data_IF_745815150791
#
_entry.id   IF_745815150791
#
_cell.length_a   1.000
_cell.length_b   1.000
_cell.length_c   1.000
_cell.angle_alpha   90.00
_cell.angle_beta   90.00
_cell.angle_gamma   90.00
#
_symmetry.space_group_name_H-M   'P 1'
#
loop_
_entity.id
_entity.type
_entity.pdbx_description
1 polymer ?
#
# COMPACT_ATOMS: atom_id res chain seq x y z
N UNK A 1 -19.78 -22.85 -13.45
CA UNK A 1 -20.72 -23.35 -12.61
C UNK A 1 -20.46 -23.18 -11.15
N UNK A 2 -19.67 -23.69 -10.45
CA UNK A 2 -19.37 -23.43 -9.03
C UNK A 2 -18.75 -22.23 -8.34
N UNK A 3 -18.46 -21.04 -9.17
CA UNK A 3 -18.32 -19.66 -8.36
C UNK A 3 -19.21 -18.90 -8.33
N UNK A 4 -20.58 -19.45 -9.28
CA UNK A 4 -21.91 -18.32 -9.02
C UNK A 4 -22.47 -19.44 -7.22
N UNK A 5 -22.10 -21.10 -7.38
CA UNK A 5 -22.85 -21.29 -5.98
C UNK A 5 -22.18 -20.99 -4.92
N UNK A 6 -21.15 -20.37 -4.49
CA UNK A 6 -19.98 -20.21 -3.60
C UNK A 6 -20.62 -18.77 -3.43
N UNK A 7 -21.19 -17.68 -4.68
CA UNK A 7 -21.35 -16.38 -4.26
C UNK A 7 -22.75 -16.41 -3.67
N UNK A 8 -23.75 -17.46 -4.13
CA UNK A 8 -25.02 -17.30 -3.49
C UNK A 8 -25.08 -17.93 -2.23
N UNK A 9 -23.91 -19.21 -1.65
CA UNK A 9 -23.90 -19.21 -0.30
C UNK A 9 -23.07 -18.21 0.71
N UNK A 10 -22.16 -17.85 0.21
CA UNK A 10 -21.67 -16.35 1.10
C UNK A 10 -22.91 -15.00 0.86
N UNK A 11 -23.62 -15.56 -0.19
CA UNK A 11 -24.83 -13.97 0.62
C UNK A 11 -26.32 -14.73 1.44
N UNK A 12 -26.60 -15.83 1.35
CA UNK A 12 -27.43 -16.65 2.38
C UNK A 12 -27.15 -16.78 3.56
N UNK A 13 -25.51 -16.78 3.73
CA UNK A 13 -25.24 -16.43 5.35
C UNK A 13 -25.00 -15.23 5.94
N UNK A 14 -25.29 -13.78 4.85
CA UNK A 14 -25.23 -12.28 5.07
C UNK A 14 -26.58 -12.33 5.61
N UNK A 15 -27.32 -12.47 4.78
CA UNK A 15 -29.32 -12.64 5.12
C UNK A 15 -29.50 -12.89 6.79
N UNK A 16 -28.78 -13.55 7.29
CA UNK A 16 -29.37 -14.23 8.92
C UNK A 16 -29.40 -13.68 9.87
N UNK A 17 -28.60 -11.73 9.50
CA UNK A 17 -27.99 -10.94 10.96
C UNK A 17 -28.36 -9.55 10.74
N UNK A 18 -29.34 -9.86 9.76
CA UNK A 18 -29.87 -8.32 9.64
C UNK A 18 -31.39 -8.15 10.40
N UNK A 19 -30.81 -8.61 11.86
CA UNK A 19 -31.86 -7.97 12.60
C UNK A 19 -31.90 -6.30 13.20
N UNK A 20 -32.49 -5.76 12.47
CA UNK A 20 -32.39 -4.09 12.67
C UNK A 20 -32.94 -3.91 13.93
N UNK A 21 -32.19 -3.05 14.67
CA UNK A 21 -32.40 -2.98 16.02
C UNK A 21 -33.18 -1.90 16.31
N UNK A 22 -34.53 -2.19 16.57
CA UNK A 22 -35.62 -1.18 17.01
C UNK A 22 -35.33 0.00 18.13
N UNK A 23 -34.73 0.81 17.61
CA UNK A 23 -34.51 1.87 18.57
C UNK A 23 -35.46 2.48 18.99
N UNK A 24 -35.81 2.49 20.62
CA UNK A 24 -37.48 2.06 20.84
C UNK A 24 -36.94 3.64 21.43
N UNK A 25 -38.18 4.67 21.17
CA UNK A 25 -37.84 6.22 21.64
C UNK A 25 -37.43 6.94 22.97
N UNK A 26 -37.96 5.35 23.65
CA UNK A 26 -37.27 5.78 25.27
C UNK A 26 -36.44 5.79 25.66
N UNK A 27 -35.37 5.60 24.73
CA UNK A 27 -33.57 5.39 25.15
C UNK A 27 -32.97 6.54 23.80
N UNK A 28 -32.93 7.44 23.89
CA UNK A 28 -32.48 8.33 23.04
C UNK A 28 -30.74 8.23 23.21
N UNK A 29 -29.79 7.38 23.23
CA UNK A 29 -28.36 7.81 23.05
C UNK A 29 -27.84 7.61 21.50
N UNK A 30 -27.84 9.02 20.81
CA UNK A 30 -27.72 9.44 19.97
C UNK A 30 -25.65 9.32 19.72
N UNK A 31 -25.52 8.02 19.13
CA UNK A 31 -24.14 7.71 18.45
C UNK A 31 -23.63 8.86 17.35
N UNK A 32 -23.02 9.58 17.82
CA UNK A 32 -22.14 10.73 16.83
C UNK A 32 -20.58 9.88 16.32
N UNK A 33 -20.23 10.63 15.49
CA UNK A 33 -18.65 10.63 15.34
C UNK A 33 -17.67 10.35 16.24
N UNK A 34 -18.05 10.88 17.66
CA UNK A 34 -17.20 10.72 18.47
C UNK A 34 -16.91 9.17 19.52
N UNK A 35 -18.55 8.40 19.22
CA UNK A 35 -18.36 7.01 19.69
C UNK A 35 -17.80 6.29 18.45
N UNK A 36 -17.30 6.52 17.40
CA UNK A 36 -16.26 5.29 16.09
C UNK A 36 -14.96 5.80 16.59
N UNK A 37 -14.27 4.95 16.90
CA UNK A 37 -13.01 4.53 17.90
C UNK A 37 -11.99 3.59 16.96
N UNK A 38 -10.89 3.94 16.39
CA UNK A 38 -10.10 2.89 15.72
C UNK A 38 -8.35 3.28 16.03
N UNK A 39 -7.96 2.07 16.30
CA UNK A 39 -6.30 1.92 16.60
C UNK A 39 -5.86 1.47 15.40
N UNK A 40 -4.61 1.92 15.34
CA UNK A 40 -3.16 1.45 14.45
C UNK A 40 -2.23 0.44 15.05
N UNK A 41 -2.15 -0.66 14.01
CA UNK A 41 -1.58 -1.90 15.00
C UNK A 41 -0.05 -1.65 14.98
N UNK A 42 0.68 -0.41 14.47
CA UNK A 42 1.88 0.32 14.97
C UNK A 42 2.18 0.41 16.17
N UNK A 43 0.54 1.29 16.90
CA UNK A 43 0.51 1.35 18.18
C UNK A 43 0.55 0.18 19.08
N UNK A 44 -0.42 -0.50 18.74
CA UNK A 44 -0.13 -1.56 19.61
C UNK A 44 0.87 -2.81 19.39
N UNK A 45 1.70 -2.46 18.55
CA UNK A 45 3.19 -3.26 18.64
C UNK A 45 4.35 -2.26 19.28
N UNK A 46 4.24 -1.25 19.37
CA UNK A 46 5.13 -0.09 20.24
C UNK A 46 4.52 -0.02 21.41
N UNK A 47 3.33 -0.58 22.19
CA UNK A 47 2.72 -0.78 23.77
C UNK A 47 2.25 0.72 23.77
N UNK A 48 1.61 1.23 22.60
CA UNK A 48 1.13 2.12 23.05
C UNK A 48 -0.46 2.16 22.82
N UNK A 49 -1.04 2.96 23.71
CA UNK A 49 -2.53 2.68 24.14
C UNK A 49 -3.05 4.02 23.47
N UNK A 50 -3.12 4.14 22.01
CA UNK A 50 -3.75 5.44 21.22
C UNK A 50 -5.01 4.90 20.67
N UNK A 51 -5.98 5.62 21.12
CA UNK A 51 -7.82 5.56 20.21
C UNK A 51 -7.54 7.06 19.60
N UNK A 52 -8.23 6.92 18.09
CA UNK A 52 -8.52 7.67 17.16
C UNK A 52 -9.59 7.66 17.03
N UNK A 53 -9.97 9.02 16.57
CA UNK A 53 -11.65 9.60 15.99
C UNK A 53 -11.57 9.57 14.58
N UNK A 54 -12.43 9.29 13.47
CA UNK A 54 -12.62 10.06 12.64
C UNK A 54 -12.49 11.23 12.51
N UNK A 55 -11.81 11.53 11.21
CA UNK A 55 -11.96 13.17 11.27
C UNK A 55 -13.18 13.37 11.15
N UNK A 56 -13.91 14.56 11.90
CA UNK A 56 -15.25 15.34 11.66
C UNK A 56 -15.08 16.64 11.06
N UNK A 57 -13.87 16.97 10.59
CA UNK A 57 -13.63 18.36 9.85
C UNK A 57 -14.13 18.50 8.56
N UNK A 58 -14.43 19.34 7.45
CA UNK A 58 -14.30 19.10 6.37
C UNK A 58 -13.12 19.74 5.98
N UNK A 59 -11.79 20.10 6.53
CA UNK A 59 -10.43 20.41 6.28
C UNK A 59 -10.17 19.38 4.78
N UNK A 60 -10.24 18.15 4.59
CA UNK A 60 -9.89 17.34 3.78
C UNK A 60 -11.15 17.27 2.65
N UNK A 61 -12.09 17.88 2.74
CA UNK A 61 -13.17 17.52 1.24
C UNK A 61 -12.60 18.07 0.08
N UNK A 62 -11.58 18.99 0.37
CA UNK A 62 -11.15 19.41 -1.30
C UNK A 62 -10.12 18.63 -1.81
N UNK A 63 -9.42 17.62 -1.14
CA UNK A 63 -8.76 16.60 -1.43
C UNK A 63 -8.94 15.50 -1.54
N UNK A 64 -9.43 15.70 -3.55
CA UNK A 64 -10.12 14.51 -3.68
C UNK A 64 -9.42 13.66 -4.45
N UNK A 65 -7.88 13.45 -4.49
CA UNK A 65 -7.52 12.55 -5.41
C UNK A 65 -6.55 12.09 -3.77
N UNK A 66 -5.07 10.91 -4.11
CA UNK A 66 -4.03 10.38 -3.35
C UNK A 66 -3.22 11.37 -3.34
N UNK A 67 -2.58 11.94 -4.49
CA UNK A 67 -2.06 13.03 -4.57
C UNK A 67 -1.79 14.32 -3.51
N UNK A 68 -2.95 14.96 -3.97
CA UNK A 68 -3.38 15.83 -2.91
C UNK A 68 -3.70 15.54 -1.18
N UNK A 69 -4.54 14.44 -1.27
CA UNK A 69 -4.34 13.71 0.15
C UNK A 69 -2.65 13.59 1.04
N UNK A 70 -1.83 13.20 0.19
CA UNK A 70 -0.51 13.29 0.40
C UNK A 70 0.69 14.25 0.36
N UNK A 71 -0.33 15.51 0.62
CA UNK A 71 0.02 16.87 0.62
C UNK A 71 1.33 17.23 -0.92
N UNK A 72 1.12 16.46 -2.49
CA UNK A 72 1.58 16.82 -3.03
C UNK A 72 3.09 16.37 -3.21
N UNK A 73 3.34 15.44 -2.19
CA UNK A 73 4.34 14.74 -2.05
C UNK A 73 5.16 14.05 -2.74
N UNK A 74 4.42 13.68 -4.00
CA UNK A 74 4.05 12.78 -5.34
C UNK A 74 3.94 13.44 -6.43
N UNK A 75 5.12 12.98 -7.39
CA UNK A 75 5.17 13.08 -9.14
C UNK A 75 4.12 12.43 -9.78
N UNK A 76 3.09 12.73 -10.30
CA UNK A 76 2.74 11.77 -11.15
C UNK A 76 2.50 12.14 -12.76
N UNK A 77 2.57 11.62 -13.67
CA UNK A 77 2.27 11.74 -15.31
C UNK A 77 1.00 12.61 -15.39
N UNK A 78 0.29 13.20 -14.44
CA UNK A 78 -0.16 14.31 -15.19
C UNK A 78 -1.69 14.39 -14.94
N UNK A 79 -2.25 12.96 -14.86
CA UNK A 79 -3.82 12.41 -14.79
C UNK A 79 -4.17 11.27 -13.52
N UNK A 80 -5.05 11.24 -12.88
CA UNK A 80 -5.56 10.69 -11.78
C UNK A 80 -4.89 8.90 -11.76
N UNK A 81 -4.34 8.86 -10.83
CA UNK A 81 -4.01 7.33 -10.72
C UNK A 81 -3.06 7.13 -11.93
N UNK A 82 -1.99 7.53 -12.44
CA UNK A 82 -1.11 7.52 -13.16
C UNK A 82 0.01 7.12 -12.45
N UNK A 83 1.17 6.38 -13.12
CA UNK A 83 2.61 6.11 -12.43
C UNK A 83 2.59 7.27 -11.69
N UNK A 84 3.60 6.74 -10.37
CA UNK A 84 3.92 8.16 -9.56
C UNK A 84 5.25 7.87 -8.67
N UNK A 85 5.57 8.65 -8.54
CA UNK A 85 7.17 8.64 -7.54
C UNK A 85 7.28 9.71 -6.35
N UNK A 86 7.74 9.83 -5.26
CA UNK A 86 7.62 10.92 -4.32
C UNK A 86 9.06 11.19 -5.33
N UNK A 87 8.48 12.63 -4.91
CA UNK A 87 9.33 13.93 -5.26
C UNK A 87 10.64 14.18 -4.08
N UNK A 88 10.42 13.88 -3.09
CA UNK A 88 11.92 14.36 -1.69
C UNK A 88 12.80 12.77 -1.82
N UNK A 89 13.66 13.45 -0.72
CA UNK A 89 14.45 11.79 -0.43
C UNK A 89 13.75 11.37 0.58
N UNK A 90 13.38 9.58 0.27
CA UNK A 90 12.59 8.96 1.53
C UNK A 90 13.47 7.67 1.99
N UNK A 91 14.21 7.24 2.70
CA UNK A 91 14.81 6.33 2.62
C UNK A 91 13.42 5.16 3.46
N UNK A 92 13.50 4.08 2.63
CA UNK A 92 12.48 3.17 3.19
C UNK A 92 13.30 2.33 4.88
N UNK A 93 12.59 1.89 5.54
CA UNK A 93 12.76 1.11 6.32
C UNK A 93 12.76 -0.41 6.81
N UNK A 94 12.62 -0.54 5.51
CA UNK A 94 12.69 -2.24 5.37
C UNK A 94 13.71 -2.49 5.04
N UNK A 95 14.78 -3.50 5.76
CA UNK A 95 15.65 -4.10 5.37
C UNK A 95 15.58 -5.77 4.51
N UNK A 96 14.46 -6.07 4.21
CA UNK A 96 14.87 -7.25 3.29
C UNK A 96 14.70 -6.86 1.98
N UNK A 97 14.68 -8.11 1.06
CA UNK A 97 14.81 -7.96 -0.51
C UNK A 97 13.63 -7.57 -0.97
N UNK A 98 13.47 -6.54 -1.88
CA UNK A 98 12.27 -6.07 -1.92
C UNK A 98 12.42 -6.35 -3.44
N UNK A 99 11.06 -6.70 -4.51
CA UNK A 99 10.45 -7.42 -5.53
C UNK A 99 11.08 -5.69 -6.69
N UNK A 100 10.67 -4.87 -6.28
CA UNK A 100 10.74 -3.55 -7.44
C UNK A 100 10.18 -2.29 -6.61
N UNK A 101 10.57 -1.32 -7.16
CA UNK A 101 9.45 0.15 -7.19
C UNK A 101 8.63 -0.19 -7.54
N UNK A 102 6.84 0.25 -6.90
CA UNK A 102 6.12 -0.24 -7.96
C UNK A 102 5.46 1.60 -7.90
N UNK A 103 5.43 1.79 -8.96
CA UNK A 103 5.02 3.49 -9.73
C UNK A 103 3.65 3.36 -8.80
N UNK A 104 2.65 2.63 -8.88
CA UNK A 104 1.11 2.20 -8.06
C UNK A 104 1.27 1.85 -6.77
N UNK A 105 2.13 1.66 -6.47
CA UNK A 105 2.04 1.11 -4.88
C UNK A 105 1.59 2.38 -3.72
N UNK A 106 1.49 3.52 -4.70
CA UNK A 106 0.70 4.56 -3.56
C UNK A 106 -0.91 4.43 -3.25
N UNK A 107 -1.04 3.69 -4.59
CA UNK A 107 -2.75 3.76 -4.56
C UNK A 107 -3.13 2.57 -3.59
N UNK A 108 -2.26 1.81 -3.47
CA UNK A 108 -2.48 0.43 -2.97
C UNK A 108 -3.23 0.79 -1.10
N UNK A 109 -3.89 -0.14 -0.34
CA UNK A 109 -3.82 0.05 1.08
C UNK A 109 -2.47 -0.24 1.87
N UNK A 110 -2.46 0.93 2.51
CA UNK A 110 -1.19 0.60 3.16
C UNK A 110 -1.30 0.02 4.99
N UNK A 111 -0.61 -1.11 5.06
CA UNK A 111 -0.33 -2.04 6.12
C UNK A 111 -0.58 -0.95 7.29
N UNK A 112 0.78 0.06 7.19
CA UNK A 112 1.00 0.70 8.46
C UNK A 112 -0.29 2.19 8.84
N UNK A 113 -1.37 1.96 7.73
CA UNK A 113 -2.30 3.03 8.13
C UNK A 113 -3.48 2.25 8.14
N UNK A 114 -4.02 0.71 8.65
CA UNK A 114 -5.37 -0.01 8.19
C UNK A 114 -5.78 0.76 9.95
N UNK A 115 -6.99 0.78 9.53
CA UNK A 115 -8.05 1.48 10.82
C UNK A 115 -8.58 -0.10 11.31
N UNK A 116 -7.96 -0.41 12.66
CA UNK A 116 -9.47 -1.35 13.15
C UNK A 116 -9.85 -0.54 14.32
N UNK A 117 -11.34 -0.43 13.57
CA UNK A 117 -12.24 -0.01 14.35
C UNK A 117 -13.18 -0.77 15.39
N UNK A 118 -13.88 0.30 16.21
CA UNK A 118 -14.77 -0.26 17.14
C UNK A 118 -15.79 0.58 17.30
N UNK A 119 -16.59 0.33 17.11
CA UNK A 119 -17.93 1.30 16.76
C UNK A 119 -19.10 0.52 17.75
N UNK A 120 -20.19 1.55 18.49
CA UNK A 120 -21.25 1.47 18.97
C UNK A 120 -22.42 1.28 18.05
N UNK A 121 -21.83 2.13 17.17
CA UNK A 121 -23.32 1.83 15.97
C UNK A 121 -22.48 1.81 14.49
N UNK A 122 -23.32 1.21 13.54
CA UNK A 122 -22.72 1.10 12.11
C UNK A 122 -21.95 2.40 12.13
N UNK A 123 -21.05 2.44 11.51
CA UNK A 123 -20.32 3.13 10.63
C UNK A 123 -19.98 3.56 9.34
N UNK A 124 -20.50 4.41 8.84
CA UNK A 124 -20.79 4.21 7.03
C UNK A 124 -19.65 5.54 6.76
N UNK A 125 -18.90 5.72 5.92
CA UNK A 125 -18.25 7.08 5.41
C UNK A 125 -18.12 6.65 3.87
N UNK A 126 -18.39 7.67 2.74
CA UNK A 126 -18.24 7.87 1.89
C UNK A 126 -18.40 9.06 1.08
N UNK A 127 -17.12 9.02 -0.08
CA UNK A 127 -16.71 10.38 -0.28
C UNK A 127 -16.62 9.81 -1.70
N UNK A 128 -17.54 10.47 -2.68
CA UNK A 128 -17.85 10.29 -4.24
C UNK A 128 -17.63 11.94 -4.99
N UNK A 129 -16.58 11.86 -5.98
CA UNK A 129 -16.30 12.79 -6.98
C UNK A 129 -16.59 12.05 -8.27
N UNK A 130 -17.05 13.29 -8.81
CA UNK A 130 -17.09 13.06 -10.76
C UNK A 130 -16.71 14.20 -10.86
N UNK A 131 -16.13 14.15 -12.01
CA UNK A 131 -15.63 15.28 -12.66
C UNK A 131 -15.83 15.03 -14.19
N UNK A 132 -15.31 15.71 -15.00
CA UNK A 132 -14.92 15.42 -16.80
C UNK A 132 -14.74 14.21 -17.24
N UNK A 133 -14.41 14.36 -18.32
CA UNK A 133 -13.78 13.07 -18.67
C UNK A 133 -13.87 11.95 -17.80
N UNK A 134 -15.01 11.41 -17.99
CA UNK A 134 -14.63 9.80 -16.73
C UNK A 134 -13.91 10.08 -15.46
N UNK A 135 -13.71 11.17 -15.27
CA UNK A 135 -12.67 11.47 -13.92
C UNK A 135 -13.59 11.33 -12.90
N UNK A 136 -13.47 10.04 -11.98
CA UNK A 136 -14.42 9.86 -10.79
C UNK A 136 -13.67 9.20 -9.42
N UNK A 137 -13.93 9.37 -8.25
CA UNK A 137 -13.77 8.79 -7.10
C UNK A 137 -14.61 8.36 -6.41
N UNK A 138 -14.04 7.20 -5.70
CA UNK A 138 -15.07 6.71 -4.80
C UNK A 138 -14.45 6.05 -3.85
N UNK A 139 -14.57 6.75 -2.64
CA UNK A 139 -13.55 5.99 -1.06
C UNK A 139 -15.07 5.96 -0.15
N UNK A 140 -14.98 4.77 -0.06
CA UNK A 140 -16.03 4.02 0.86
C UNK A 140 -15.52 3.14 1.94
N UNK A 141 -15.38 3.38 3.55
CA UNK A 141 -15.74 2.80 4.26
C UNK A 141 -17.19 2.46 5.13
N UNK A 142 -16.92 0.98 4.88
CA UNK A 142 -18.44 0.58 6.46
C UNK A 142 -17.65 -0.29 7.19
N UNK A 143 -18.19 0.00 8.57
CA UNK A 143 -17.81 -0.89 10.07
C UNK A 143 -18.89 -1.21 10.81
N UNK A 144 -18.75 -2.19 11.53
CA UNK A 144 -20.03 -2.84 12.05
C UNK A 144 -18.78 -3.68 13.21
N UNK A 145 -19.50 -3.26 14.89
CA UNK A 145 -19.43 -4.04 15.51
C UNK A 145 -20.40 -5.41 15.45
N UNK A 146 -20.43 -6.78 15.51
CA UNK A 146 -21.07 -7.74 15.28
C UNK A 146 -21.56 -8.10 16.51
N UNK A 147 -20.42 -7.82 17.20
CA UNK A 147 -20.66 -7.76 18.82
C UNK A 147 -19.80 -6.96 19.43
N UNK A 148 -19.48 -7.25 21.06
CA UNK A 148 -18.84 -5.99 21.76
C UNK A 148 -17.24 -6.43 21.55
N UNK A 149 -17.05 -7.50 20.80
CA UNK A 149 -15.30 -8.28 21.16
C UNK A 149 -15.20 -8.59 19.44
N UNK A 150 -15.95 -7.69 18.63
CA UNK A 150 -15.81 -8.36 16.84
C UNK A 150 -16.65 -7.53 16.62
N UNK A 151 -15.15 -6.54 15.78
CA UNK A 151 -15.71 -5.80 14.45
C UNK A 151 -15.45 -6.16 13.00
N UNK A 152 -15.95 -6.09 12.11
CA UNK A 152 -15.34 -6.13 10.88
C UNK A 152 -15.95 -4.49 9.91
N UNK A 153 -14.74 -4.68 8.98
CA UNK A 153 -14.19 -3.31 8.03
C UNK A 153 -14.44 -3.98 6.71
N UNK A 154 -14.91 -3.11 5.93
CA UNK A 154 -14.62 -2.76 4.24
C UNK A 154 -14.47 -1.75 4.07
N UNK A 155 -13.30 -1.49 3.47
CA UNK A 155 -12.86 -0.27 2.67
C UNK A 155 -13.17 -0.35 0.83
N UNK A 156 -13.62 0.72 0.20
CA UNK A 156 -13.31 0.71 -1.38
C UNK A 156 -12.69 1.53 -1.84
N UNK A 157 -11.79 1.63 -2.78
CA UNK A 157 -11.25 2.45 -3.17
C UNK A 157 -11.17 2.38 -4.34
N UNK A 158 -12.19 3.51 -5.34
CA UNK A 158 -12.72 2.94 -6.57
C UNK A 158 -11.93 4.73 -7.73
N UNK A 159 -11.06 4.13 -8.50
CA UNK A 159 -11.29 5.35 -9.44
C UNK A 159 -11.17 5.22 -10.88
N UNK A 160 -11.52 6.41 -11.77
CA UNK A 160 -11.29 6.44 -13.38
C UNK A 160 -10.51 7.44 -13.35
N UNK A 161 -10.11 7.47 -15.05
CA UNK A 161 -9.75 8.68 -15.39
C UNK A 161 -9.74 8.01 -17.19
N UNK A 162 -9.87 9.19 -17.97
CA UNK A 162 -9.99 8.94 -19.74
C UNK A 162 -8.72 9.52 -19.92
N UNK A 163 -8.48 9.35 -20.99
CA UNK A 163 -7.22 9.73 -21.86
C UNK A 163 -6.97 10.94 -22.20
N UNK A 164 -6.76 11.93 -22.11
CA UNK A 164 -6.73 13.45 -22.83
C UNK A 164 -6.03 13.47 -23.95
N UNK A 165 -5.20 12.24 -24.63
CA UNK A 165 -4.84 12.69 -25.96
C UNK A 165 -4.89 11.32 -26.53
N UNK A 166 -4.81 11.00 -27.84
CA UNK A 166 -5.29 9.84 -28.39
C UNK A 166 -6.17 9.27 -28.10
N UNK A 167 -6.92 9.69 -29.05
CA UNK A 167 -8.28 8.70 -29.01
C UNK A 167 -8.90 8.15 -29.87
N UNK A 168 -9.09 6.15 -30.02
CA UNK A 168 -9.01 5.72 -30.70
C UNK A 168 -10.84 5.73 -31.35
N UNK A 169 -11.79 6.35 -30.74
CA UNK A 169 -13.24 6.04 -30.87
C UNK A 169 -14.02 4.91 -30.08
N UNK A 170 -13.13 4.21 -28.75
CA UNK A 170 -13.38 3.23 -28.28
C UNK A 170 -13.60 3.39 -26.75
N UNK A 171 -15.13 3.49 -26.11
CA UNK A 171 -15.27 3.92 -24.74
C UNK A 171 -14.38 3.35 -24.03
N UNK A 172 -14.12 1.77 -24.09
CA UNK A 172 -12.95 1.44 -23.39
C UNK A 172 -11.61 1.94 -23.42
N UNK A 173 -11.36 1.77 -24.72
CA UNK A 173 -9.65 2.44 -25.43
C UNK A 173 -9.65 3.86 -24.72
N UNK A 174 -10.76 4.32 -24.40
CA UNK A 174 -10.28 6.14 -24.13
C UNK A 174 -10.09 6.23 -22.38
N UNK A 175 -9.84 4.86 -21.56
CA UNK A 175 -9.68 5.15 -20.34
C UNK A 175 -7.98 5.01 -20.02
N UNK A 176 -7.96 5.44 -19.22
CA UNK A 176 -6.41 5.89 -19.46
C UNK A 176 -6.25 5.10 -18.11
N UNK A 177 -6.97 5.14 -16.93
CA UNK A 177 -6.75 4.48 -15.64
C UNK A 177 -8.01 4.17 -15.49
N UNK A 178 -7.96 2.73 -14.64
CA UNK A 178 -9.05 1.78 -13.92
C UNK A 178 -8.24 1.14 -12.84
N UNK A 179 -8.55 1.35 -11.60
CA UNK A 179 -8.57 1.22 -10.30
C UNK A 179 -9.49 0.34 -9.24
N UNK A 180 -9.10 -0.26 -8.67
CA UNK A 180 -10.02 -1.11 -7.72
C UNK A 180 -9.15 -1.49 -6.69
N UNK A 181 -9.10 -0.73 -5.16
CA UNK A 181 -8.57 -1.54 -4.26
C UNK A 181 -9.76 -1.82 -3.13
N UNK A 182 -9.52 -2.97 -2.72
CA UNK A 182 -10.76 -3.69 -1.68
C UNK A 182 -9.77 -4.18 -0.41
N UNK A 183 -10.34 -3.66 1.11
CA UNK A 183 -9.67 -3.62 2.26
C UNK A 183 -10.74 -4.80 3.00
N UNK A 184 -10.69 -5.89 3.59
CA UNK A 184 -11.33 -6.14 4.56
C UNK A 184 -10.84 -6.08 6.13
N UNK A 185 -11.10 -6.12 6.75
CA UNK A 185 -10.41 -6.16 8.44
C UNK A 185 -11.35 -6.38 9.41
N UNK A 186 -10.71 -6.99 10.10
CA UNK A 186 -11.37 -7.28 11.63
C UNK A 186 -10.72 -7.53 12.51
N UNK A 187 -11.23 -6.95 14.08
CA UNK A 187 -10.37 -6.67 15.15
C UNK A 187 -11.28 -8.01 16.23
N UNK A 188 -10.73 -8.77 16.66
CA UNK A 188 -11.32 -9.45 18.02
C UNK A 188 -10.32 -9.10 19.06
N UNK A 189 -11.10 -8.67 20.56
CA UNK A 189 -10.35 -9.23 21.76
C UNK A 189 -11.43 -10.09 22.35
N UNK A 190 -10.88 -11.07 23.21
CA UNK A 190 -11.44 -11.90 24.26
C UNK A 190 -11.89 -11.38 25.26
N UNK A 191 -12.94 -12.10 26.23
CA UNK A 191 -13.86 -11.46 27.56
C UNK A 191 -12.96 -10.79 28.19
N UNK A 192 -11.95 -11.32 28.24
CA UNK A 192 -10.71 -11.51 29.86
C UNK A 192 -9.85 -10.03 29.17
N UNK A 193 -10.11 -9.66 28.10
CA UNK A 193 -8.68 -8.57 27.22
C UNK A 193 -7.26 -8.78 27.24
N UNK A 194 -7.12 -10.46 27.52
CA UNK A 194 -5.41 -11.24 27.83
C UNK A 194 -5.75 -11.88 25.68
N UNK A 195 -6.28 -11.91 25.20
CA UNK A 195 -6.34 -11.88 23.97
C UNK A 195 -7.23 -11.12 22.95
N UNK A 196 -6.23 -10.58 21.71
CA UNK A 196 -5.97 -9.54 20.64
C UNK A 196 -5.97 -10.11 19.37
N UNK A 197 -6.74 -10.74 18.14
CA UNK A 197 -6.72 -11.01 16.79
C UNK A 197 -6.75 -9.69 16.18
N UNK A 198 -6.20 -9.34 15.08
CA UNK A 198 -6.39 -8.08 13.96
C UNK A 198 -5.73 -8.83 12.87
N UNK A 199 -6.52 -9.03 11.92
CA UNK A 199 -6.82 -9.50 10.84
C UNK A 199 -7.19 -8.98 9.73
N UNK A 200 -6.71 -8.99 8.16
CA UNK A 200 -6.90 -8.02 7.12
C UNK A 200 -6.48 -8.56 5.89
N UNK A 201 -7.09 -8.26 4.81
CA UNK A 201 -7.09 -8.84 3.57
C UNK A 201 -7.15 -7.27 2.34
N UNK A 202 -6.00 -7.16 1.92
CA UNK A 202 -5.54 -6.07 0.71
C UNK A 202 -6.08 -6.81 -0.78
N UNK A 203 -6.56 -6.28 -1.45
CA UNK A 203 -7.22 -6.35 -2.97
C UNK A 203 -6.59 -5.33 -3.65
N UNK A 204 -6.27 -5.30 -4.65
CA UNK A 204 -5.47 -4.14 -5.56
C UNK A 204 -5.65 -4.78 -7.08
N UNK A 205 -6.33 -3.59 -8.09
CA UNK A 205 -6.10 -4.19 -9.17
C UNK A 205 -5.99 -2.97 -10.13
N UNK A 206 -5.31 -3.02 -10.23
CA UNK A 206 -4.67 -1.44 -10.88
C UNK A 206 -4.40 -1.82 -12.34
N UNK A 207 -4.73 -0.67 -13.50
CA UNK A 207 -4.15 -0.79 -14.90
C UNK A 207 -4.00 0.53 -15.11
N UNK A 208 -3.22 1.02 -15.55
CA UNK A 208 -2.84 2.32 -17.08
C UNK A 208 -2.86 1.90 -18.54
N UNK A 209 -3.45 2.53 -19.41
CA UNK A 209 -2.91 2.37 -20.43
C UNK A 209 -1.54 3.12 -20.82
N UNK A 210 -0.78 3.07 -21.22
CA UNK A 210 0.26 3.49 -21.63
C UNK A 210 0.46 4.47 -22.83
N UNK A 211 0.42 5.69 -23.16
CA UNK A 211 0.68 6.21 -23.91
C UNK A 211 2.29 6.89 -24.82
N UNK A 212 2.87 6.64 -24.37
CA UNK A 212 4.46 6.69 -24.85
C UNK A 212 5.11 7.82 -25.58
N UNK A 213 3.83 9.49 -24.95
CA UNK A 213 3.73 10.61 -25.22
C UNK A 213 3.25 10.74 -26.43
N UNK A 214 3.47 11.72 -27.14
CA UNK A 214 3.06 12.37 -28.20
C UNK A 214 3.50 11.99 -29.33
N UNK A 215 2.53 11.25 -30.64
CA UNK A 215 3.66 10.89 -31.76
C UNK A 215 3.83 12.43 -33.01
N UNK A 216 4.97 12.47 -32.88
CA UNK A 216 5.64 13.43 -33.91
C UNK A 216 5.95 14.69 -33.20
N UNK A 217 5.77 14.74 -32.00
CA UNK A 217 6.17 15.78 -30.82
C UNK A 217 7.97 16.82 -31.02
N UNK A 218 8.54 15.79 -31.86
CA UNK A 218 9.86 15.86 -31.92
C UNK A 218 10.48 16.55 -32.96
N UNK A 219 9.42 16.51 -33.95
CA UNK A 219 9.58 17.13 -35.58
C UNK A 219 8.58 18.58 -35.22
N UNK A 220 8.59 18.78 -34.51
CA UNK A 220 7.95 20.39 -34.49
C UNK A 220 8.65 21.34 -33.90
N UNK A 221 8.84 22.17 -35.15
CA UNK A 221 9.02 23.22 -34.92
C UNK A 221 8.48 24.04 -34.11
N UNK A 222 8.76 24.28 -32.48
CA UNK A 222 8.16 24.96 -31.83
C UNK A 222 8.19 26.77 -32.32
N UNK A 223 8.95 27.36 -32.87
CA UNK A 223 8.93 28.36 -33.42
C UNK A 223 7.76 28.83 -34.70
N UNK A 224 7.42 28.02 -35.57
CA UNK A 224 6.48 27.75 -36.69
C UNK A 224 5.41 27.35 -36.39
N UNK A 225 5.48 25.94 -35.07
CA UNK A 225 3.77 25.17 -35.07
C UNK A 225 3.00 26.85 -34.33
N UNK A 226 1.57 26.21 -35.10
CA UNK A 226 0.65 26.89 -34.38
C UNK A 226 0.14 25.08 -33.73
N UNK A 227 0.22 25.10 -32.58
CA UNK A 227 0.08 23.96 -31.91
C UNK A 227 -1.43 24.07 -31.83
N UNK A 228 -2.15 23.31 -32.00
CA UNK A 228 -3.57 23.00 -31.92
C UNK A 228 -3.87 23.19 -30.72
N UNK A 229 -4.78 24.30 -30.18
CA UNK A 229 -5.10 24.25 -29.00
C UNK A 229 -6.41 22.98 -28.74
N UNK A 230 -6.31 22.33 -29.74
CA UNK A 230 -7.25 20.94 -29.25
C UNK A 230 -6.05 19.87 -29.13
N UNK A 231 -5.72 19.88 -27.65
CA UNK A 231 -4.64 18.44 -27.37
C UNK A 231 -5.54 16.83 -27.69
N UNK A 232 -6.72 16.93 -28.29
CA UNK A 232 -7.56 15.87 -28.51
C UNK A 232 -6.87 15.37 -30.48
N UNK A 233 -6.52 16.26 -30.74
CA UNK A 233 -5.79 16.16 -32.19
C UNK A 233 -4.20 15.22 -31.99
N UNK A 234 -3.94 15.27 -31.33
CA UNK A 234 -2.77 14.56 -30.99
C UNK A 234 -2.65 12.73 -30.45
N UNK A 235 -2.29 12.29 -31.50
CA UNK A 235 -2.01 10.80 -31.56
C UNK A 235 -1.25 10.32 -30.39
N UNK A 236 -1.42 8.86 -29.66
CA UNK A 236 -0.78 8.71 -28.86
C UNK A 236 0.69 8.09 -29.47
N UNK A 237 1.96 7.81 -29.20
CA UNK A 237 2.61 6.78 -29.81
C UNK A 237 2.74 5.31 -29.52
N UNK A 238 1.91 4.75 -28.56
CA UNK A 238 1.63 3.47 -28.25
C UNK A 238 -0.26 3.53 -27.80
N UNK A 239 -0.79 2.74 -28.81
CA UNK A 239 -2.51 3.06 -28.78
C UNK A 239 -2.82 1.63 -27.92
N UNK A 240 -2.24 0.65 -28.14
CA UNK A 240 -2.16 -0.75 -27.49
C UNK A 240 -1.28 -1.43 -26.10
N UNK A 241 -0.79 -0.09 -25.97
CA UNK A 241 0.20 -0.95 -24.33
C UNK A 241 -0.54 -0.19 -23.23
N UNK A 242 -0.67 -1.51 -22.65
CA UNK A 242 -1.01 -0.68 -20.99
C UNK A 242 0.26 -2.05 -19.90
N UNK A 243 0.14 -1.28 -18.36
CA UNK A 243 0.33 -1.63 -17.74
C UNK A 243 0.06 -2.18 -16.57
N UNK A 244 -0.60 -2.93 -16.02
CA UNK A 244 -1.11 -3.79 -14.89
C UNK A 244 -0.77 -4.37 -13.70
N UNK A 245 -1.22 -4.12 -12.30
CA UNK A 245 -0.71 -4.69 -11.24
C UNK A 245 -2.20 -5.32 -10.91
N UNK A 246 -1.68 -6.26 -9.63
CA UNK A 246 -2.50 -7.08 -8.77
C UNK A 246 -1.61 -7.39 -7.67
N UNK A 247 -2.20 -6.87 -6.32
CA UNK A 247 -2.21 -7.50 -5.25
C UNK A 247 -2.67 -8.46 -4.54
N UNK A 248 -2.23 -9.30 -3.85
CA UNK A 248 -3.32 -9.57 -2.80
C UNK A 248 -2.66 -9.82 -1.13
N UNK A 249 -2.91 -8.92 -0.33
CA UNK A 249 -1.74 -9.20 1.15
C UNK A 249 -2.68 -9.93 1.83
N UNK A 250 -2.74 -10.59 2.98
CA UNK A 250 -2.96 -11.36 3.06
C UNK A 250 -2.30 -11.28 4.70
N UNK A 251 -3.01 -10.33 6.19
CA UNK A 251 -2.02 -10.00 7.18
C UNK A 251 -3.04 -10.82 8.39
N UNK A 252 -2.62 -11.66 9.33
CA UNK A 252 -2.63 -11.25 11.03
C UNK A 252 -2.06 -11.20 11.45
N UNK A 253 -2.27 -10.64 12.75
CA UNK A 253 -1.53 -10.12 14.02
C UNK A 253 -2.31 -10.85 15.07
N UNK A 254 -1.84 -11.08 16.29
CA UNK A 254 -2.18 -11.63 17.22
C UNK A 254 -1.30 -11.79 18.76
N UNK A 255 -1.97 -11.38 19.78
CA UNK A 255 -1.09 -11.14 21.20
C UNK A 255 -1.64 -11.64 22.41
N UNK A 256 -1.16 -12.66 23.15
CA UNK A 256 -1.66 -13.00 24.21
C UNK A 256 -0.80 -12.33 25.10
N UNK A 257 -1.59 -11.92 26.87
CA UNK A 257 -1.14 -11.31 27.48
C UNK A 257 -0.94 -12.36 28.98
N UNK A 258 0.41 -12.50 29.08
CA UNK A 258 1.18 -13.38 29.85
C UNK A 258 0.80 -13.23 31.79
N UNK A 259 0.86 -11.93 31.87
CA UNK A 259 0.81 -11.37 32.86
C UNK A 259 -0.54 -10.47 33.11
N UNK A 260 -0.97 -10.52 34.77
CA UNK A 260 -2.11 -9.32 34.76
C UNK A 260 -1.59 -7.86 34.71
N UNK A 261 -0.16 -7.85 34.82
CA UNK A 261 0.32 -7.06 34.88
C UNK A 261 1.33 -6.45 33.34
N UNK A 262 1.20 -5.48 32.88
CA UNK A 262 1.93 -5.15 30.92
C UNK A 262 3.39 -5.31 31.09
N UNK A 263 3.57 -6.54 32.21
CA UNK A 263 5.38 -6.62 31.58
C UNK A 263 5.73 -7.57 30.51
N UNK A 264 4.85 -8.67 29.94
CA UNK A 264 5.18 -9.45 29.45
C UNK A 264 4.03 -10.30 28.65
N UNK A 265 3.96 -9.77 27.28
CA UNK A 265 3.07 -10.22 25.92
C UNK A 265 3.70 -10.80 24.67
N UNK A 266 3.24 -12.27 24.32
CA UNK A 266 3.38 -12.53 23.42
C UNK A 266 3.16 -11.93 21.84
N UNK A 267 3.09 -11.77 20.88
CA UNK A 267 3.09 -11.79 19.93
C UNK A 267 3.65 -12.42 18.59
N UNK A 268 2.29 -12.51 17.90
CA UNK A 268 2.54 -13.17 16.48
C UNK A 268 2.38 -12.33 15.23
N UNK A 269 2.93 -12.65 14.07
CA UNK A 269 2.52 -11.96 12.71
C UNK A 269 2.97 -12.64 11.96
N UNK A 270 1.59 -12.36 10.86
CA UNK A 270 1.58 -13.50 9.76
C UNK A 270 1.25 -12.76 8.00
N UNK A 271 2.20 -12.18 7.39
CA UNK A 271 2.01 -12.07 6.12
C UNK A 271 2.33 -12.29 4.85
N UNK A 272 1.42 -13.00 3.83
CA UNK A 272 1.31 -13.72 2.71
C UNK A 272 1.11 -12.35 1.96
N UNK A 273 1.85 -12.38 0.56
CA UNK A 273 2.05 -11.41 -0.58
C UNK A 273 2.39 -11.86 -1.51
N UNK A 274 0.82 -11.51 -2.30
CA UNK A 274 1.02 -12.25 -4.09
C UNK A 274 0.64 -11.17 -4.63
N UNK A 275 1.97 -10.49 -5.53
CA UNK A 275 2.08 -9.52 -6.32
C UNK A 275 1.74 -10.57 -8.34
N UNK A 276 1.39 -9.60 -8.59
CA UNK A 276 1.50 -9.61 -10.80
C UNK A 276 1.42 -8.48 -11.02
N UNK A 277 2.48 -8.65 -12.02
CA UNK A 277 3.12 -7.07 -12.45
C UNK A 277 2.68 -7.53 -13.67
N UNK A 278 2.19 -6.84 -14.93
CA UNK A 278 2.09 -6.98 -16.20
C UNK A 278 2.61 -5.77 -16.97
N UNK A 279 3.40 -6.01 -18.03
CA UNK A 279 3.20 -4.99 -19.15
C UNK A 279 3.03 -5.49 -20.34
N UNK A 280 2.07 -5.49 -21.50
CA UNK A 280 1.77 -5.61 -22.58
C UNK A 280 1.17 -4.54 -23.77
N UNK A 281 2.35 -4.61 -25.03
CA UNK A 281 2.16 -4.07 -26.01
C UNK A 281 1.62 -5.02 -27.24
N UNK A 282 0.39 -4.92 -27.68
CA UNK A 282 0.03 -6.06 -28.74
C UNK A 282 0.32 -5.20 -30.41
N UNK A 283 0.67 -4.22 -30.41
CA UNK A 283 1.52 -3.30 -31.64
C UNK A 283 2.96 -3.62 -31.50
N UNK A 284 3.53 -4.03 -30.85
CA UNK A 284 4.74 -4.04 -30.24
C UNK A 284 5.43 -4.17 -32.12
N UNK A 285 5.34 -4.60 -32.71
CA UNK A 285 6.26 -4.94 -33.98
C UNK A 285 5.95 -3.78 -35.06
N UNK A 286 4.16 -3.11 -34.95
CA UNK A 286 4.11 -1.73 -35.46
C UNK A 286 5.21 -0.75 -34.63
N UNK A 287 5.33 -0.57 -33.23
CA UNK A 287 5.85 0.70 -32.48
C UNK A 287 7.26 0.28 -32.62
N UNK A 288 7.72 -0.65 -32.45
CA UNK A 288 9.45 -1.45 -32.49
C UNK A 288 9.83 -0.26 -33.45
N UNK A 289 9.55 0.33 -34.38
CA UNK A 289 9.69 1.10 -35.46
C UNK A 289 9.97 2.71 -35.26
N UNK A 290 9.02 2.96 -34.09
CA UNK A 290 9.06 4.10 -33.22
C UNK A 290 10.55 4.10 -31.91
N UNK A 291 10.64 5.41 -31.48
CA UNK A 291 11.89 5.60 -30.33
C UNK A 291 10.99 4.96 -29.34
N UNK A 292 10.55 4.27 -29.33
CA UNK A 292 9.49 3.68 -28.02
C UNK A 292 10.59 2.75 -27.30
N UNK A 293 11.21 1.95 -28.36
CA UNK A 293 11.69 0.55 -28.42
C UNK A 293 12.70 0.87 -29.09
N UNK A 294 13.89 1.25 -28.64
CA UNK A 294 15.27 1.95 -30.10
C UNK A 294 16.54 0.81 -29.61
N UNK A 295 16.30 0.23 -28.70
CA UNK A 295 17.24 -0.87 -28.64
C UNK A 295 16.81 -2.65 -28.68
N UNK A 296 15.81 -2.44 -29.11
CA UNK A 296 14.89 -4.30 -29.13
C UNK A 296 15.32 -4.61 -30.62
N UNK A 297 15.86 -6.11 -30.34
CA UNK A 297 16.05 -6.87 -31.67
C UNK A 297 15.03 -8.02 -31.96
N UNK A 298 13.78 -7.69 -31.11
CA UNK A 298 12.98 -8.90 -30.93
C UNK A 298 12.41 -8.85 -32.39
N UNK A 299 11.64 -10.07 -32.55
CA UNK A 299 11.00 -10.30 -33.87
C UNK A 299 9.18 -10.41 -33.50
N UNK A 300 9.22 -10.46 -32.66
CA UNK A 300 7.71 -10.01 -32.16
C UNK A 300 6.67 -9.34 -32.41
N UNK A 301 5.37 -10.12 -32.98
CA UNK A 301 4.69 -8.70 -32.93
C UNK A 301 3.71 -8.15 -31.39
N UNK A 302 4.57 -9.01 -30.59
CA UNK A 302 3.80 -8.49 -28.95
C UNK A 302 4.55 -8.46 -28.00
N UNK A 303 4.65 -7.51 -27.24
CA UNK A 303 5.55 -7.09 -26.22
C UNK A 303 4.75 -7.69 -24.85
N UNK A 304 5.48 -8.44 -24.66
CA UNK A 304 5.00 -9.56 -23.18
C UNK A 304 5.79 -9.03 -22.29
N UNK A 305 5.71 -8.45 -20.31
CA UNK A 305 6.12 -8.98 -19.73
C UNK A 305 5.15 -9.18 -18.39
N UNK A 306 5.66 -10.07 -17.96
CA UNK A 306 4.93 -10.77 -16.45
C UNK A 306 5.52 -11.56 -15.38
N UNK A 307 5.54 -10.62 -14.95
CA UNK A 307 6.03 -11.38 -13.16
C UNK A 307 5.31 -11.59 -11.91
N UNK A 308 5.22 -12.59 -11.53
CA UNK A 308 5.03 -12.86 -10.06
C UNK A 308 5.86 -12.89 -8.90
N UNK A 309 5.43 -12.27 -8.34
CA UNK A 309 5.85 -12.59 -6.55
C UNK A 309 4.92 -12.96 -5.30
N UNK A 310 5.97 -13.60 -5.01
CA UNK A 310 5.01 -14.03 -3.28
C UNK A 310 5.90 -14.18 -2.44
N UNK A 311 5.73 -13.82 -1.14
CA UNK A 311 5.70 -13.54 -0.01
C UNK A 311 5.27 -14.20 1.50
N UNK A 312 6.12 -14.83 2.01
CA UNK A 312 5.36 -15.27 3.93
C UNK A 312 6.39 -14.77 4.55
N UNK A 313 5.45 -13.28 5.35
CA UNK A 313 6.66 -13.05 6.34
C UNK A 313 5.98 -13.42 7.58
N UNK A 314 6.58 -14.25 8.61
CA UNK A 314 6.20 -14.07 10.07
C UNK A 314 7.20 -13.23 10.86
N UNK A 315 6.53 -12.72 12.01
CA UNK A 315 7.30 -12.34 13.17
C UNK A 315 6.69 -12.99 14.40
N UNK A 316 8.15 -13.76 15.22
CA UNK A 316 7.60 -14.09 16.73
C UNK A 316 8.44 -13.18 17.84
N UNK A 317 7.49 -12.69 18.66
CA UNK A 317 7.75 -11.73 19.36
C UNK A 317 7.36 -11.68 21.02
N UNK A 318 8.25 -11.07 22.05
CA UNK A 318 8.16 -10.44 23.24
C UNK A 318 7.45 -9.10 23.41
N UNK A 319 7.05 -8.69 24.01
CA UNK A 319 6.94 -7.03 24.04
C UNK A 319 6.29 -6.60 25.31
N UNK A 320 6.10 -5.41 26.08
CA UNK A 320 6.01 -5.36 27.18
C UNK A 320 6.15 -3.93 27.20
N UNK A 321 5.92 -3.42 28.84
CA UNK A 321 6.07 -2.16 29.61
C UNK A 321 6.74 -2.31 30.78
N UNK A 322 8.16 -1.67 31.19
CA UNK A 322 8.15 -1.05 32.85
C UNK A 322 8.97 -0.22 33.23
N UNK A 323 8.30 0.42 34.14
CA UNK A 323 9.04 1.58 34.50
C UNK A 323 8.92 2.66 33.85
N UNK A 324 8.19 2.85 32.88
CA UNK A 324 8.07 3.90 31.50
C UNK A 324 8.99 3.38 30.24
N UNK A 325 9.61 2.59 30.31
CA UNK A 325 10.19 1.83 28.76
C UNK A 325 9.28 0.89 28.47
N UNK A 326 9.14 1.24 27.11
CA UNK A 326 8.04 -0.01 26.70
C UNK A 326 9.32 -0.76 25.42
N UNK A 327 9.31 -1.91 25.53
CA UNK A 327 10.05 -3.17 25.08
C UNK A 327 9.36 -3.96 23.63
N UNK A 328 10.29 -4.09 22.78
CA UNK A 328 9.57 -5.49 21.81
C UNK A 328 10.68 -6.12 21.38
N UNK A 329 10.85 -7.41 21.27
CA UNK A 329 12.04 -7.83 21.02
C UNK A 329 11.29 -9.14 20.35
N UNK A 330 11.65 -9.53 18.68
CA UNK A 330 10.88 -10.91 17.70
C UNK A 330 12.49 -11.05 16.36
N UNK A 331 12.09 -12.38 16.12
CA UNK A 331 12.47 -12.95 15.09
C UNK A 331 11.48 -12.85 13.98
N UNK A 332 12.15 -12.66 12.38
CA UNK A 332 11.03 -12.60 11.46
C UNK A 332 11.48 -13.36 10.28
N UNK A 333 11.64 -14.87 10.08
CA UNK A 333 11.90 -15.38 9.26
C UNK A 333 10.40 -15.28 8.06
N UNK A 334 11.18 -14.82 6.60
CA UNK A 334 10.54 -14.84 5.72
C UNK A 334 11.31 -15.88 4.60
N UNK A 335 10.43 -16.02 3.79
CA UNK A 335 10.24 -16.90 2.28
C UNK A 335 9.72 -15.87 1.15
N UNK A 336 10.71 -16.07 -0.01
CA UNK A 336 9.82 -15.19 -1.25
C UNK A 336 10.44 -15.73 -2.00
N UNK A 337 9.75 -15.43 -3.30
CA UNK A 337 10.57 -15.73 -5.01
C UNK A 337 9.85 -15.01 -5.84
N UNK A 338 10.40 -14.42 -7.02
CA UNK A 338 10.00 -14.00 -8.19
C UNK A 338 9.90 -15.21 -9.05
N UNK A 339 8.60 -15.49 -10.06
CA UNK A 339 8.49 -16.31 -10.99
C UNK A 339 8.19 -15.36 -12.50
N UNK A 340 8.96 -15.50 -13.34
CA UNK A 340 8.94 -14.88 -15.00
C UNK A 340 7.90 -15.81 -15.33
N UNK A 341 7.08 -15.58 -16.18
CA UNK A 341 6.18 -16.28 -16.73
C UNK A 341 6.63 -16.36 -18.48
N UNK A 342 7.02 -15.29 -19.21
CA UNK A 342 7.75 -15.57 -20.19
C UNK A 342 8.83 -15.79 -20.43
N UNK A 343 9.88 -15.53 -19.29
CA UNK A 343 11.45 -15.98 -19.47
C UNK A 343 11.55 -16.65 -18.26
N UNK A 344 11.99 -17.62 -17.94
CA UNK A 344 12.52 -18.55 -16.85
C UNK A 344 13.73 -18.07 -16.40
N UNK A 345 14.30 -16.58 -16.90
CA UNK A 345 15.32 -16.41 -16.07
C UNK A 345 15.13 -15.07 -15.48
N UNK A 346 13.75 -15.07 -15.16
CA UNK A 346 13.37 -14.02 -13.95
C UNK A 346 12.64 -14.84 -12.90
N UNK A 347 12.91 -15.85 -12.69
CA UNK A 347 12.26 -17.40 -11.51
C UNK A 347 13.63 -17.44 -10.87
N UNK A 348 13.36 -17.26 -9.95
CA UNK A 348 14.19 -17.29 -8.85
C UNK A 348 13.73 -18.40 -7.85
N UNK A 349 14.47 -19.71 -7.36
CA UNK A 349 14.15 -20.38 -6.39
C UNK A 349 13.40 -19.71 -4.92
N UNK A 350 13.02 -20.70 -4.25
CA UNK A 350 12.47 -19.87 -3.01
C UNK A 350 13.67 -19.42 -2.14
N UNK A 351 14.01 -17.90 -1.30
CA UNK A 351 14.69 -17.66 -1.18
C UNK A 351 14.18 -17.16 0.57
N UNK A 352 15.53 -17.59 1.50
CA UNK A 352 15.08 -17.51 2.72
C UNK A 352 16.06 -16.36 3.65
N UNK A 353 15.53 -15.56 4.31
CA UNK A 353 15.93 -14.38 5.05
C UNK A 353 15.47 -14.47 6.45
N UNK A 354 16.36 -14.24 7.55
CA UNK A 354 15.75 -14.15 8.64
C UNK A 354 16.31 -13.20 9.23
N UNK A 355 15.38 -12.38 10.44
CA UNK A 355 15.53 -10.94 10.99
C UNK A 355 15.73 -11.33 12.16
N UNK A 356 16.46 -10.59 13.17
CA UNK A 356 16.28 -9.82 14.74
C UNK A 356 16.07 -9.03 14.32
N UNK A 357 15.17 -8.48 15.66
CA UNK A 357 15.31 -6.94 16.03
C UNK A 357 14.42 -6.66 17.08
N UNK A 358 14.75 -5.39 17.71
CA UNK A 358 13.58 -4.78 18.66
C UNK A 358 13.70 -3.38 18.47
N UNK A 359 12.90 -2.94 19.72
CA UNK A 359 12.20 -1.24 19.97
C UNK A 359 12.60 -1.22 21.17
N UNK A 360 12.85 0.29 21.81
CA UNK A 360 12.98 0.32 22.90
C UNK A 360 12.31 1.92 22.59
N UNK A 361 11.20 2.23 23.56
CA UNK A 361 10.89 3.37 23.66
C UNK A 361 10.81 3.65 25.40
N UNK A 362 11.28 5.09 25.52
CA UNK A 362 10.92 5.65 26.93
C UNK A 362 10.28 7.28 26.81
N UNK A 363 9.25 7.10 27.70
CA UNK A 363 8.66 8.63 27.36
C UNK A 363 8.87 8.89 29.40
N UNK A 364 8.88 10.53 30.14
CA UNK A 364 8.49 11.01 30.79
C UNK A 364 7.67 10.67 31.31
N UNK A 365 6.92 10.74 32.25
CA UNK A 365 4.96 10.96 32.76
C UNK A 365 4.27 12.58 32.56
N UNK A 366 5.25 13.23 31.96
CA UNK A 366 4.75 14.66 31.20
C UNK A 366 5.06 14.75 30.21
N UNK A 367 5.91 13.64 29.53
CA UNK A 367 6.12 13.21 27.91
C UNK A 367 7.17 14.87 27.67
N UNK A 368 7.69 15.29 28.76
CA UNK A 368 8.99 16.10 27.76
C UNK A 368 10.30 15.64 27.50
N UNK A 369 10.32 14.00 27.88
CA UNK A 369 11.36 13.39 27.18
C UNK A 369 10.90 12.18 26.34
N UNK A 370 11.19 11.85 25.15
CA UNK A 370 10.75 10.88 24.64
C UNK A 370 11.95 10.27 23.51
N UNK A 371 12.51 9.21 24.03
CA UNK A 371 13.35 8.32 23.08
C UNK A 371 12.65 7.62 22.60
N UNK A 372 12.71 6.87 22.07
CA UNK A 372 12.74 6.02 20.47
C UNK A 372 14.00 5.02 19.91
N UNK A 373 14.52 3.59 20.01
CA UNK A 373 15.08 3.25 19.07
C UNK A 373 14.55 1.79 18.62
N UNK A 374 14.88 1.60 17.19
CA UNK A 374 14.45 0.39 16.26
C UNK A 374 16.38 0.26 15.54
N UNK A 375 16.44 -1.21 16.23
CA UNK A 375 17.74 -2.12 15.66
C UNK A 375 16.77 -3.60 15.16
N UNK A 376 17.35 -3.66 13.96
CA UNK A 376 16.90 -4.68 13.24
C UNK A 376 18.30 -5.60 12.08
N UNK A 377 18.77 -6.81 12.27
CA UNK A 377 19.61 -7.34 12.11
C UNK A 377 18.87 -8.46 11.01
N UNK A 378 19.22 -8.75 9.71
CA UNK A 378 19.24 -9.38 8.97
C UNK A 378 20.33 -10.67 8.22
N UNK A 379 20.09 -11.72 7.89
CA UNK A 379 21.07 -12.37 7.31
C UNK A 379 21.62 -12.52 5.87
N UNK A 380 20.75 -11.56 5.28
CA UNK A 380 21.10 -11.11 3.81
C UNK A 380 21.99 -9.89 3.88
N UNK A 381 22.60 -9.68 5.03
CA UNK A 381 23.60 -8.18 5.62
C UNK A 381 22.74 -7.36 5.94
N UNK A 382 21.30 -7.11 5.61
CA UNK A 382 20.85 -5.55 5.87
C UNK A 382 20.85 -5.38 7.55
N UNK A 383 20.77 -4.45 7.73
CA UNK A 383 20.63 -3.87 9.37
C UNK A 383 19.63 -2.29 9.04
N UNK A 384 19.14 -1.83 10.05
CA UNK A 384 18.41 -1.34 10.63
C UNK A 384 18.71 -0.61 11.83
N UNK A 385 19.19 0.97 12.07
CA UNK A 385 19.43 1.78 13.35
C UNK A 385 18.68 2.88 13.49
N UNK A 386 17.70 2.72 13.84
CA UNK A 386 16.90 4.24 14.12
C UNK A 386 16.89 4.60 15.99
N UNK A 387 16.80 6.15 15.93
CA UNK A 387 16.82 6.38 17.02
C UNK A 387 16.46 7.68 16.63
N UNK A 388 15.18 8.12 17.59
CA UNK A 388 14.29 9.45 18.08
C UNK A 388 14.70 9.92 19.11
N UNK A 389 14.60 10.90 19.32
CA UNK A 389 14.94 12.02 20.79
C UNK A 389 13.82 13.21 20.74
N UNK A 390 13.05 13.14 21.37
CA UNK A 390 12.27 14.71 21.56
C UNK A 390 12.63 14.86 22.92
N UNK A 391 12.89 16.46 23.30
CA UNK A 391 12.91 16.90 24.31
C UNK A 391 12.45 18.30 24.46
N UNK A 392 11.16 18.39 25.30
CA UNK A 392 9.66 19.16 24.76
C UNK A 392 9.76 19.40 23.64
N UNK A 393 10.20 20.43 22.40
CA UNK A 393 9.85 20.77 21.67
C UNK A 393 11.30 20.12 20.69
N UNK A 394 12.20 20.20 21.42
CA UNK A 394 13.34 20.51 20.16
C UNK A 394 13.74 18.28 19.43
N UNK A 395 13.46 18.37 18.81
CA UNK A 395 13.98 16.94 18.11
C UNK A 395 14.95 16.47 16.97
N UNK A 396 15.79 15.42 17.67
CA UNK A 396 16.65 15.12 16.94
C UNK A 396 16.46 13.54 16.14
N UNK A 397 16.42 12.76 15.43
CA UNK A 397 16.60 12.20 14.72
C UNK A 397 17.67 11.11 13.92
N UNK A 398 18.07 9.93 14.20
CA UNK A 398 19.41 9.40 13.62
C UNK A 398 18.62 7.99 12.77
N UNK A 399 19.12 7.95 11.19
CA UNK A 399 18.62 6.70 10.81
C UNK A 399 19.88 6.47 10.05
N UNK A 400 20.26 4.82 9.86
CA UNK A 400 21.42 4.05 9.46
C UNK A 400 20.58 2.85 8.96
N UNK A 401 20.68 2.60 7.74
CA UNK A 401 19.98 1.51 7.11
C UNK A 401 21.31 0.57 6.03
N UNK A 402 21.52 -0.42 5.87
CA UNK A 402 21.73 -0.96 4.50
C UNK A 402 21.12 -2.40 3.87
N UNK A 403 20.51 -2.54 3.40
CA UNK A 403 19.64 -2.95 2.31
C UNK A 403 20.55 -3.90 1.11
N UNK A 404 19.51 -4.82 0.66
CA UNK A 404 19.78 -5.41 -0.59
C UNK A 404 19.26 -4.59 -1.73
N UNK A 405 19.71 -4.05 -2.43
CA UNK A 405 19.24 -3.95 -4.00
C UNK A 405 17.58 -4.76 -3.94
N UNK A 406 16.78 -4.33 -4.99
CA UNK A 406 15.64 -4.95 -5.39
C UNK A 406 16.29 -5.85 -5.80
N UNK A 407 15.57 -7.00 -6.38
CA UNK A 407 15.02 -8.33 -7.33
C UNK A 407 15.41 -7.86 -8.90
N UNK A 408 14.73 -6.20 -9.31
CA UNK A 408 14.77 -6.01 -10.60
C UNK A 408 16.21 -5.00 -10.54
N UNK A 409 16.18 -4.48 -10.18
CA UNK A 409 17.90 -4.05 -10.28
C UNK A 409 18.91 -4.48 -10.18
N UNK A 410 18.79 -6.27 -9.42
CA UNK A 410 19.68 -7.40 -9.84
C UNK A 410 19.93 -8.02 -11.09
N UNK A 411 18.74 -8.28 -11.87
CA UNK A 411 18.34 -8.57 -13.03
C UNK A 411 17.20 -8.76 -13.22
N UNK A 412 16.53 -8.36 -14.56
CA UNK A 412 15.65 -8.31 -15.52
C UNK A 412 15.53 -9.17 -16.85
N UNK A 413 15.11 -9.99 -17.33
CA UNK A 413 15.42 -10.56 -18.72
C UNK A 413 14.12 -10.23 -19.56
N UNK A 414 13.59 -9.88 -20.41
CA UNK A 414 12.71 -10.32 -21.53
C UNK A 414 13.12 -9.65 -23.45
N UNK A 415 12.62 -10.06 -24.25
CA UNK A 415 13.05 -9.73 -25.60
C UNK A 415 13.22 -8.64 -25.86
N UNK A 416 12.74 -7.42 -25.06
CA UNK A 416 12.72 -6.12 -26.00
C UNK A 416 13.87 -5.12 -25.12
N UNK A 417 13.99 -5.81 -23.61
CA UNK A 417 14.89 -4.74 -22.45
C UNK A 417 15.22 -6.41 -21.39
N UNK A 418 16.51 -5.99 -21.21
CA UNK A 418 17.35 -7.13 -20.58
C UNK A 418 18.14 -6.21 -19.48
N UNK A 419 18.70 -6.65 -18.40
CA UNK A 419 20.09 -6.14 -17.71
C UNK A 419 20.24 -7.38 -16.26
N UNK A 420 21.30 -7.29 -16.09
CA UNK A 420 22.02 -8.39 -14.85
C UNK A 420 23.01 -7.26 -14.33
N UNK A 421 23.02 -7.00 -13.44
CA UNK A 421 23.99 -6.34 -12.85
C UNK A 421 24.21 -7.04 -11.12
N UNK A 422 25.82 -7.14 -10.89
CA UNK A 422 25.88 -7.48 -9.36
C UNK A 422 26.31 -5.90 -8.53
N UNK A 423 24.84 -5.80 -8.48
CA UNK A 423 24.23 -4.05 -7.05
C UNK A 423 24.86 -4.67 -5.58
N UNK A 424 26.01 -4.51 -4.97
CA UNK A 424 25.83 -4.35 -4.01
C UNK A 424 24.43 -4.00 -2.91
N UNK A 425 24.71 -4.08 -1.96
CA UNK A 425 23.85 -3.71 -0.40
C UNK A 425 23.78 -1.74 -1.05
N UNK A 426 22.65 -0.94 -0.75
CA UNK A 426 22.70 0.23 -0.39
C UNK A 426 23.02 0.53 0.98
N UNK A 427 23.69 1.65 1.34
CA UNK A 427 23.74 1.98 2.46
C UNK A 427 23.48 3.57 2.87
N UNK A 428 22.39 3.78 3.61
CA UNK A 428 21.92 5.15 3.84
C UNK A 428 22.50 5.49 4.85
N UNK A 429 22.38 6.91 5.75
CA UNK A 429 22.66 7.52 6.73
C UNK A 429 22.15 8.85 6.66
N UNK A 430 20.65 9.05 7.33
CA UNK A 430 20.58 10.73 7.93
C UNK A 430 20.11 11.18 9.23
N UNK A 431 20.74 12.26 9.38
CA UNK A 431 20.80 12.86 10.56
C UNK A 431 19.58 14.33 10.61
N UNK A 432 18.48 14.25 11.00
CA UNK A 432 17.40 15.10 11.06
C UNK A 432 17.36 16.06 12.23
N UNK A 433 17.25 17.31 12.49
CA UNK A 433 16.41 17.75 13.79
C UNK A 433 15.37 18.87 13.37
N UNK A 434 14.55 18.77 14.20
CA UNK A 434 13.14 19.20 14.21
C UNK A 434 13.24 20.51 15.05
N UNK A 435 12.65 21.89 14.80
CA UNK A 435 12.32 22.79 16.26
C UNK A 435 10.75 22.84 15.85
N UNK A 436 10.89 23.90 16.72
CA UNK A 436 8.92 24.24 17.17
C UNK A 436 8.22 25.09 15.87
#
# INVERSE_FOLDING_TARGET
MLYRIYSLFLFFFLSKSLSAQIVDDSTRQIYGLSSVQYQLEKDILNNKVKIYHPDSTLGTFALVDTIAKSSFQFQHLGNLGTAAKWIGWRTEEEVNTPLYFSPFGLYAFQKEHIKYFNTKSPFTNMHYVQGSRNFAVLDFTHSQNINERLNITLDINRFSASKQFGFTGSSREERLVDHWAVHVSSNYTDKKGKYLLLTHYNHLNHKQNEQGGVQGFETLDLSLATISPEYTDYQAQLASAYSREYWNDWHIYHQYKLAKKEGFTLFHQLDYGYQKMFFIDAAYGRNKASEVYPTSNSVADTAVLFVRYRSLNQSFGLKGSWKGFGYNAYINPRLYRRVGVEDSRNTTPWQFETFVGGRLNYATKDSTLVLQTHVKLGTNGGFLLIGKGVYRRFGINFKQIRRPTSLFEQSFFSEFISWSSDFNQTFTQELGTSFP
#
